data_IF_200957015716
#
_entry.id   IF_200957015716
#
_cell.length_a   1.000
_cell.length_b   1.000
_cell.length_c   1.000
_cell.angle_alpha   90.00
_cell.angle_beta   90.00
_cell.angle_gamma   90.00
#
_symmetry.space_group_name_H-M   'P 1'
#
loop_
_entity.id
_entity.type
_entity.pdbx_description
1 polymer ?
#
# COMPACT_ATOMS: atom_id res chain seq x y z
N UNK A 1 18.89 0.73 2.80
CA UNK A 1 17.37 -0.15 3.23
C UNK A 1 17.94 -0.69 4.37
N UNK A 2 16.63 -0.85 5.34
CA UNK A 2 17.26 -1.72 6.87
C UNK A 2 17.19 -3.69 5.55
N UNK A 3 17.70 -3.96 7.06
CA UNK A 3 17.78 -5.24 6.77
C UNK A 3 16.48 -5.91 6.66
N UNK A 4 15.47 -5.94 7.81
CA UNK A 4 14.04 -6.57 7.49
C UNK A 4 13.45 -5.92 6.75
N UNK A 5 13.67 -4.56 5.39
CA UNK A 5 13.19 -4.34 4.28
C UNK A 5 13.15 -5.21 2.89
N UNK A 6 14.75 -5.68 2.86
CA UNK A 6 15.67 -6.67 2.28
C UNK A 6 14.97 -7.82 2.39
N UNK A 7 14.64 -8.21 3.64
CA UNK A 7 14.20 -9.40 3.96
C UNK A 7 12.93 -9.82 3.17
N UNK A 8 12.08 -8.92 3.60
CA UNK A 8 10.75 -8.46 3.01
C UNK A 8 10.62 -8.24 1.60
N UNK A 9 11.68 -8.14 0.70
CA UNK A 9 11.77 -7.87 -0.60
C UNK A 9 11.66 -9.41 -1.16
N UNK A 10 12.83 -10.10 -0.15
CA UNK A 10 13.12 -11.48 -0.95
C UNK A 10 11.93 -12.39 -0.98
N UNK A 11 11.21 -12.09 0.56
CA UNK A 11 10.14 -12.89 0.70
C UNK A 11 8.71 -12.41 -0.11
N UNK A 12 8.78 -11.27 -1.18
CA UNK A 12 7.84 -11.04 -1.96
C UNK A 12 7.89 -11.53 -3.39
N UNK A 13 9.46 -11.43 -3.50
CA UNK A 13 10.07 -12.59 -4.98
C UNK A 13 9.50 -13.38 -5.23
N UNK A 14 9.17 -14.36 -3.88
CA UNK A 14 8.87 -15.76 -4.33
C UNK A 14 7.43 -15.54 -4.46
N UNK A 15 6.34 -14.41 -4.52
CA UNK A 15 5.46 -14.63 -4.75
C UNK A 15 4.83 -14.04 -6.31
N UNK A 16 5.67 -13.82 -6.79
CA UNK A 16 5.68 -13.22 -7.82
C UNK A 16 5.99 -14.36 -9.03
N UNK A 17 4.79 -13.98 -10.16
CA UNK A 17 4.85 -15.11 -11.24
C UNK A 17 5.99 -15.44 -12.02
N UNK A 18 6.40 -16.21 -12.99
CA UNK A 18 7.49 -16.58 -13.54
C UNK A 18 7.54 -15.30 -14.42
N UNK A 19 6.86 -14.75 -15.05
CA UNK A 19 7.42 -13.18 -15.96
C UNK A 19 7.55 -12.24 -14.91
N UNK A 20 7.20 -11.55 -13.84
CA UNK A 20 7.37 -10.59 -13.30
C UNK A 20 8.75 -11.14 -12.38
N UNK A 21 8.82 -12.18 -12.08
CA UNK A 21 10.67 -12.78 -11.29
C UNK A 21 11.19 -12.29 -12.26
N UNK A 22 10.98 -13.12 -13.41
CA UNK A 22 12.21 -12.87 -14.63
C UNK A 22 12.42 -11.38 -14.74
N UNK A 23 11.37 -10.67 -15.01
CA UNK A 23 11.70 -9.19 -15.47
C UNK A 23 12.60 -8.58 -13.99
N UNK A 24 12.31 -8.91 -12.87
CA UNK A 24 12.40 -8.89 -11.39
C UNK A 24 14.39 -8.84 -11.35
N UNK A 25 14.56 -10.23 -12.07
CA UNK A 25 16.04 -10.43 -12.11
C UNK A 25 16.67 -9.90 -13.63
N UNK A 26 16.01 -9.11 -14.50
CA UNK A 26 16.91 -8.69 -15.54
C UNK A 26 17.26 -7.17 -15.08
N UNK A 27 16.46 -6.51 -13.78
CA UNK A 27 16.68 -5.54 -12.92
C UNK A 27 18.45 -5.19 -12.73
N UNK A 28 18.21 -6.69 -12.15
CA UNK A 28 19.65 -6.75 -11.20
C UNK A 28 21.14 -7.45 -12.25
N UNK A 29 20.38 -7.78 -13.37
CA UNK A 29 21.31 -7.92 -14.34
C UNK A 29 21.91 -6.74 -15.30
N UNK A 30 20.89 -5.51 -15.81
CA UNK A 30 21.38 -4.67 -15.94
C UNK A 30 22.37 -3.59 -15.11
N UNK A 31 22.34 -4.09 -13.72
CA UNK A 31 23.35 -3.05 -13.01
C UNK A 31 24.80 -3.98 -12.66
N UNK A 32 24.23 -5.11 -12.44
CA UNK A 32 25.33 -6.29 -12.14
C UNK A 32 25.48 -6.99 -13.17
N UNK A 33 26.37 -7.00 -14.16
CA UNK A 33 26.79 -7.72 -15.76
C UNK A 33 27.39 -9.12 -15.14
N UNK A 34 27.72 -9.43 -14.31
CA UNK A 34 28.03 -10.69 -13.60
C UNK A 34 27.24 -11.50 -13.22
N UNK A 35 25.81 -11.10 -12.83
CA UNK A 35 24.74 -11.42 -12.69
C UNK A 35 24.21 -12.66 -13.83
N UNK A 36 23.45 -14.12 -14.11
CA UNK A 36 23.10 -14.73 -14.63
C UNK A 36 22.02 -14.84 -14.01
N UNK A 37 21.04 -13.93 -14.81
CA UNK A 37 19.25 -13.74 -14.64
C UNK A 37 18.95 -15.12 -15.16
N UNK A 38 19.42 -15.65 -16.35
CA UNK A 38 18.72 -16.70 -17.09
C UNK A 38 19.47 -18.12 -16.78
N UNK A 39 19.89 -18.21 -15.67
CA UNK A 39 20.49 -19.36 -14.86
C UNK A 39 18.87 -20.40 -14.83
N UNK A 40 18.79 -21.77 -14.02
CA UNK A 40 18.07 -22.38 -14.04
C UNK A 40 17.87 -21.76 -12.56
N UNK A 41 18.49 -21.87 -11.56
CA UNK A 41 18.55 -21.44 -9.72
C UNK A 41 19.99 -20.23 -10.33
N UNK A 42 19.34 -19.04 -9.22
CA UNK A 42 20.38 -17.82 -9.12
C UNK A 42 19.83 -17.63 -7.71
N UNK A 43 21.23 -17.33 -7.35
CA UNK A 43 21.21 -17.11 -5.99
C UNK A 43 21.43 -15.14 -6.21
N UNK A 44 20.69 -14.19 -5.23
CA UNK A 44 20.43 -13.41 -5.26
C UNK A 44 20.71 -12.54 -3.55
N UNK A 45 21.67 -12.18 -3.34
CA UNK A 45 22.45 -11.27 -2.36
C UNK A 45 22.07 -10.46 -2.02
N UNK A 46 21.08 -9.76 -1.61
CA UNK A 46 20.73 -8.37 -1.30
C UNK A 46 21.11 -7.78 -0.55
N UNK A 47 22.10 -8.12 0.04
CA UNK A 47 23.41 -7.51 0.84
C UNK A 47 24.67 -7.02 0.00
N UNK A 48 25.08 -7.46 -0.86
CA UNK A 48 25.85 -7.37 -1.59
C UNK A 48 25.38 -6.87 -2.85
N UNK A 49 23.92 -6.00 -3.40
CA UNK A 49 23.60 -5.87 -4.32
C UNK A 49 23.55 -3.79 -3.89
N UNK A 50 24.11 -3.41 -4.82
CA UNK A 50 23.79 -1.31 -4.64
C UNK A 50 22.21 -0.98 -3.74
N UNK A 51 22.34 0.06 -3.15
CA UNK A 51 20.82 0.35 -2.90
C UNK A 51 20.26 1.43 -4.42
N UNK A 52 20.81 1.76 -5.37
CA UNK A 52 19.70 2.13 -6.54
C UNK A 52 19.57 0.68 -7.38
N UNK A 53 20.19 -0.46 -7.17
CA UNK A 53 19.71 -1.66 -7.80
C UNK A 53 18.39 -1.95 -6.59
N UNK A 54 18.56 -2.69 -5.16
CA UNK A 54 17.61 -2.81 -4.19
C UNK A 54 16.42 -1.71 -4.36
N UNK A 55 16.40 -0.47 -4.51
CA UNK A 55 15.38 0.37 -4.74
C UNK A 55 14.61 0.23 -6.06
N UNK A 56 14.83 -0.15 -7.33
CA UNK A 56 14.09 -0.16 -8.59
C UNK A 56 13.50 -1.79 -8.29
N UNK A 57 14.49 -2.28 -7.77
CA UNK A 57 14.19 -4.15 -7.40
C UNK A 57 12.67 -3.72 -6.29
N UNK A 58 12.70 -3.08 -5.50
CA UNK A 58 11.34 -2.66 -4.03
C UNK A 58 10.47 -2.29 -5.08
N UNK A 59 10.44 -1.22 -6.15
CA UNK A 59 9.71 -0.21 -6.97
C UNK A 59 8.80 -1.59 -8.05
N UNK A 60 9.78 -2.10 -8.59
CA UNK A 60 9.18 -3.36 -9.34
C UNK A 60 8.11 -4.37 -9.04
N UNK A 61 8.50 -4.82 -7.68
CA UNK A 61 8.05 -6.12 -6.93
C UNK A 61 7.01 -5.46 -6.30
N UNK A 62 6.67 -4.05 -5.90
CA UNK A 62 5.27 -3.73 -5.09
C UNK A 62 4.18 -3.24 -6.49
N UNK A 63 4.76 -3.05 -7.15
CA UNK A 63 3.64 -3.01 -8.23
C UNK A 63 3.31 -4.57 -9.31
N UNK A 64 4.49 -5.34 -9.17
CA UNK A 64 3.76 -6.76 -10.10
C UNK A 64 3.08 -6.81 -8.56
N UNK A 65 3.09 -7.30 -7.69
CA UNK A 65 2.48 -7.57 -6.79
C UNK A 65 1.10 -7.07 -6.75
N UNK A 66 0.82 -5.61 -6.87
CA UNK A 66 -0.72 -4.52 -6.77
C UNK A 66 -1.31 -5.21 -8.34
N UNK A 67 -0.55 -5.56 -9.30
CA UNK A 67 -1.64 -5.18 -10.63
C UNK A 67 -1.98 -7.03 -10.59
N UNK A 68 -1.13 -8.13 -9.50
CA UNK A 68 -1.67 -9.37 -9.45
C UNK A 68 -2.66 -9.38 -8.34
N UNK A 69 -3.02 -8.62 -7.47
CA UNK A 69 -4.03 -8.10 -6.63
C UNK A 69 -5.53 -7.65 -6.67
N UNK A 70 -4.85 -7.03 -8.14
CA UNK A 70 -6.35 -6.29 -8.55
C UNK A 70 -7.24 -7.32 -9.21
N UNK A 71 -7.11 -8.78 -9.88
CA UNK A 71 -8.17 -9.71 -10.51
C UNK A 71 -8.76 -10.21 -9.24
N UNK A 72 -8.75 -9.89 -7.79
CA UNK A 72 -8.99 -10.65 -6.69
C UNK A 72 -9.39 -9.24 -5.89
N UNK A 73 -10.60 -8.31 -6.21
CA UNK A 73 -11.37 -7.46 -5.12
C UNK A 73 -10.50 -6.62 -4.22
N UNK A 74 -10.21 -5.61 -4.45
CA UNK A 74 -9.71 -4.91 -3.17
C UNK A 74 -8.97 -4.54 -1.99
N UNK A 75 -7.75 -4.17 -1.64
CA UNK A 75 -7.41 -3.55 -0.65
C UNK A 75 -6.22 -2.83 -1.02
N UNK A 76 -6.48 -1.37 -0.77
CA UNK A 76 -6.00 -0.24 -0.62
C UNK A 76 -4.42 -0.04 -0.43
N UNK A 77 -3.73 0.20 -0.84
CA UNK A 77 -1.75 0.36 -0.49
C UNK A 77 -1.79 1.51 0.08
N UNK A 78 -1.35 1.39 1.76
CA UNK A 78 -0.90 1.87 2.38
C UNK A 78 0.37 2.14 2.33
N UNK A 79 0.86 2.76 1.73
CA UNK A 79 2.54 3.25 2.12
C UNK A 79 2.20 4.50 3.27
N UNK A 80 2.64 3.66 4.32
CA UNK A 80 2.90 3.96 5.19
C UNK A 80 4.45 4.24 5.49
N UNK A 81 4.66 5.04 5.37
CA UNK A 81 6.35 5.60 5.78
C UNK A 81 6.19 6.90 6.36
N UNK A 82 6.80 6.69 7.91
CA UNK A 82 6.59 7.61 8.66
C UNK A 82 5.84 8.00 9.98
N UNK A 83 6.45 7.40 10.88
CA UNK A 83 6.16 8.02 12.45
C UNK A 83 5.51 9.35 12.81
N UNK A 84 4.56 9.71 13.20
CA UNK A 84 4.34 10.66 14.03
C UNK A 84 2.83 9.80 14.98
N UNK A 85 3.67 10.02 16.27
CA UNK A 85 2.90 9.64 17.41
C UNK A 85 1.78 10.68 18.08
N UNK A 86 0.89 10.67 17.78
CA UNK A 86 -0.56 11.34 18.41
C UNK A 86 -1.58 10.28 18.17
N UNK A 87 -1.44 9.37 19.20
CA UNK A 87 -2.11 8.50 19.90
C UNK A 87 -3.34 9.72 20.62
N UNK A 88 -4.77 9.79 20.26
CA UNK A 88 -5.69 10.13 20.95
C UNK A 88 -7.13 9.88 20.08
N UNK A 89 -7.98 8.51 20.07
CA UNK A 89 -8.98 8.06 19.18
C UNK A 89 -9.15 7.03 20.80
N UNK A 90 -10.71 7.98 21.23
CA UNK A 90 -11.85 6.69 21.86
C UNK A 90 -13.02 7.84 21.30
N UNK A 91 -13.59 7.33 20.38
CA UNK A 91 -15.03 6.17 20.23
C UNK A 91 -16.40 6.82 20.77
N UNK A 92 -17.12 7.25 20.17
CA UNK A 92 -18.61 7.11 19.94
C UNK A 92 -19.22 5.77 19.86
N UNK A 93 -19.16 5.41 20.91
CA UNK A 93 -20.44 4.56 21.29
C UNK A 93 -21.96 5.60 21.21
N UNK A 94 -22.60 5.35 20.53
CA UNK A 94 -23.98 5.17 20.66
C UNK A 94 -24.93 4.80 19.55
N UNK A 95 -25.50 3.66 18.94
CA UNK A 95 -26.30 2.98 18.06
C UNK A 95 -28.11 3.13 19.35
N UNK A 96 -28.54 4.25 18.00
CA UNK A 96 -29.95 4.21 18.19
C UNK A 96 -30.90 4.91 17.16
N UNK A 97 -31.38 3.96 16.68
CA UNK A 97 -32.64 3.66 15.26
C UNK A 97 -33.71 4.33 15.67
N UNK A 98 -34.22 5.52 15.06
CA UNK A 98 -35.60 5.75 15.12
C UNK A 98 -35.75 6.45 13.50
N UNK A 99 -36.39 6.05 12.83
CA UNK A 99 -37.34 6.54 11.60
C UNK A 99 -38.79 6.84 12.62
N UNK A 100 -39.28 8.00 12.15
CA UNK A 100 -40.67 8.80 12.85
C UNK A 100 -41.06 9.80 11.88
N UNK A 101 -41.56 9.51 10.83
CA UNK A 101 -42.40 10.56 10.34
C UNK A 101 -43.24 10.92 10.83
N UNK A 102 -43.51 12.66 10.90
CA UNK A 102 -44.63 13.10 10.27
C UNK A 102 -44.44 14.69 10.15
N UNK A 103 -44.97 14.93 8.81
CA UNK A 103 -45.99 16.46 8.77
C UNK A 103 -46.03 17.13 9.64
N UNK A 104 -45.82 18.62 9.77
CA UNK A 104 -46.95 19.92 9.08
C UNK A 104 -46.21 20.88 8.90
N UNK A 105 -46.78 21.93 7.82
CA UNK A 105 -46.05 23.21 8.10
C UNK A 105 -47.29 24.26 8.77
N UNK A 106 -46.31 24.95 9.83
CA UNK A 106 -47.52 25.87 10.47
C UNK A 106 -46.33 27.26 11.43
N UNK A 107 -46.40 28.27 11.28
CA UNK A 107 -47.50 29.56 10.72
C UNK A 107 -45.67 30.62 11.04
N UNK A 108 -46.11 31.60 9.81
CA UNK A 108 -45.61 32.99 10.29
C UNK A 108 -46.05 33.56 11.37
N UNK A 109 -45.49 34.49 12.49
CA UNK A 109 -46.10 35.61 13.50
C UNK A 109 -45.39 36.54 13.15
N UNK A 110 -45.43 37.89 12.71
CA UNK A 110 -44.70 39.34 13.28
C UNK A 110 -45.03 39.43 14.53
N UNK A 111 -44.22 40.81 15.06
CA UNK A 111 -44.40 42.32 15.30
C UNK A 111 -43.00 42.38 16.31
N UNK A 112 -41.93 43.06 16.01
CA UNK A 112 -41.80 44.67 16.84
C UNK A 112 -41.03 44.21 17.85
N UNK A 113 -40.13 45.03 18.37
CA UNK A 113 -40.43 46.48 18.96
C UNK A 113 -38.73 47.48 18.40
N UNK A 114 -38.19 48.50 17.82
CA UNK A 114 -36.93 49.28 18.25
C UNK A 114 -37.07 49.92 19.69
N UNK A 115 -35.73 50.22 20.08
CA UNK A 115 -35.13 51.53 20.71
C UNK A 115 -33.55 51.13 20.89
#
# INVERSE_FOLDING_TARGET
MSTEEKRNLGAALTRLDPEDLNRALEIVAETNPSFLANAQEVDLDMDAQSEYTLWRLKVFVKDALKVQGRSSGGIRSNNDDNNDKNKKNNSKRRREICDAIVKTAVKRTKKLSNL
#
